data_IF_806959012391
#
_entry.id   IF_806959012391
#
_cell.length_a   1.000
_cell.length_b   1.000
_cell.length_c   1.000
_cell.angle_alpha   90.00
_cell.angle_beta   90.00
_cell.angle_gamma   90.00
#
_symmetry.space_group_name_H-M   'P 1'
#
loop_
_entity.id
_entity.type
_entity.pdbx_description
1 polymer ?
#
# COMPACT_ATOMS: atom_id res chain seq x y z
N UNK A 1 -39.65 -29.38 28.22
CA UNK A 1 -39.48 -28.76 27.09
C UNK A 1 -40.53 -27.93 26.31
N UNK A 2 -40.14 -26.75 26.27
CA UNK A 2 -41.17 -25.65 25.00
C UNK A 2 -40.42 -24.95 24.68
N UNK A 3 -40.27 -25.39 23.09
CA UNK A 3 -39.45 -24.17 22.07
C UNK A 3 -40.25 -22.82 22.21
N UNK A 4 -39.94 -21.62 22.48
CA UNK A 4 -40.34 -20.50 22.23
C UNK A 4 -40.77 -20.50 20.71
N UNK A 5 -41.16 -20.55 20.05
CA UNK A 5 -41.71 -19.94 19.00
C UNK A 5 -41.06 -18.31 17.97
N UNK A 6 -40.09 -18.43 17.17
CA UNK A 6 -39.17 -17.24 16.95
C UNK A 6 -40.74 -16.64 15.98
N UNK A 7 -40.63 -15.28 16.65
CA UNK A 7 -41.58 -14.26 15.92
C UNK A 7 -40.72 -14.08 14.29
N UNK A 8 -42.15 -14.72 13.68
CA UNK A 8 -41.50 -14.40 12.25
C UNK A 8 -41.08 -13.26 11.95
N UNK A 9 -39.74 -12.50 11.54
CA UNK A 9 -39.43 -11.31 11.02
C UNK A 9 -40.35 -10.30 10.29
N UNK A 10 -40.58 -9.19 10.34
CA UNK A 10 -41.27 -8.62 9.67
C UNK A 10 -41.00 -8.32 8.45
N UNK A 11 -40.73 -9.37 7.56
CA UNK A 11 -41.14 -9.25 5.88
C UNK A 11 -42.48 -8.89 5.45
N UNK A 12 -42.58 -7.10 5.22
CA UNK A 12 -43.36 -6.85 4.23
C UNK A 12 -43.97 -7.26 3.14
N UNK A 13 -44.67 -8.30 2.73
CA UNK A 13 -44.62 -8.81 1.41
C UNK A 13 -45.16 -7.95 0.71
N UNK A 14 -44.87 -7.57 -0.70
CA UNK A 14 -45.13 -6.36 -1.78
C UNK A 14 -44.84 -4.91 -0.85
N UNK A 15 -44.07 -4.57 -0.03
CA UNK A 15 -43.16 -3.83 0.10
C UNK A 15 -42.08 -3.63 -1.30
N UNK A 16 -42.06 -2.46 -1.23
CA UNK A 16 -39.94 -1.83 -2.72
C UNK A 16 -39.46 -1.97 -1.46
N UNK A 17 -38.07 -2.65 -1.19
CA UNK A 17 -37.34 -3.12 -0.51
C UNK A 17 -36.79 -1.90 0.31
N UNK A 18 -36.28 -1.59 1.59
CA UNK A 18 -36.29 -0.41 1.68
C UNK A 18 -34.26 -0.09 1.08
N UNK A 19 -34.45 0.77 1.00
CA UNK A 19 -32.81 1.26 0.71
C UNK A 19 -31.61 0.99 2.36
N UNK A 20 -31.01 0.25 2.31
CA UNK A 20 -30.08 0.07 3.34
C UNK A 20 -28.25 0.35 2.58
N UNK A 21 -28.40 1.81 3.54
CA UNK A 21 -26.89 2.02 3.16
C UNK A 21 -26.10 1.22 3.98
N UNK A 22 -24.76 0.85 3.13
CA UNK A 22 -23.58 0.27 3.41
C UNK A 22 -23.27 1.16 4.51
N UNK A 23 -22.98 0.73 5.87
CA UNK A 23 -22.20 1.35 6.80
C UNK A 23 -21.21 0.77 7.02
N UNK A 24 -19.66 1.51 6.13
CA UNK A 24 -18.18 0.88 6.92
C UNK A 24 -17.99 0.57 7.80
N UNK A 25 -18.00 -0.42 8.82
CA UNK A 25 -17.20 -0.65 10.08
C UNK A 25 -16.18 0.43 9.78
N UNK A 26 -15.67 1.12 11.29
CA UNK A 26 -14.74 1.63 12.01
C UNK A 26 -13.99 2.35 11.02
N UNK A 27 -15.20 3.22 10.06
CA UNK A 27 -14.05 4.18 9.05
C UNK A 27 -13.08 5.18 9.43
N UNK A 28 -13.22 5.69 10.61
CA UNK A 28 -12.12 6.58 11.05
C UNK A 28 -11.35 5.46 11.19
N UNK A 29 -10.63 4.78 11.80
CA UNK A 29 -9.69 4.49 11.75
C UNK A 29 -9.43 3.32 10.50
N UNK A 30 -10.10 2.83 9.72
CA UNK A 30 -9.36 2.26 8.37
C UNK A 30 -8.93 3.51 7.97
N UNK A 31 -9.28 5.24 7.33
CA UNK A 31 -9.24 5.97 7.06
C UNK A 31 -7.88 6.40 7.75
N UNK A 32 -7.37 6.08 8.58
CA UNK A 32 -6.17 6.63 9.50
C UNK A 32 -5.34 5.65 9.04
N UNK A 33 -5.52 4.08 9.17
CA UNK A 33 -4.48 3.81 8.46
C UNK A 33 -4.00 3.80 6.79
N UNK A 34 -5.02 4.20 6.22
CA UNK A 34 -4.53 4.72 4.74
C UNK A 34 -4.09 5.74 4.95
N UNK A 35 -4.24 6.59 5.48
CA UNK A 35 -2.79 8.17 6.04
C UNK A 35 -1.88 7.58 6.22
N UNK A 36 -1.38 6.61 7.11
CA UNK A 36 -0.51 6.37 7.77
C UNK A 36 0.49 5.48 6.63
N UNK A 37 -0.36 4.83 5.77
CA UNK A 37 0.43 3.95 4.46
C UNK A 37 1.05 4.83 3.57
N UNK A 38 0.06 6.14 3.96
CA UNK A 38 0.79 7.11 2.57
C UNK A 38 1.95 7.81 3.16
N UNK A 39 1.94 8.23 4.30
CA UNK A 39 3.08 9.12 4.86
C UNK A 39 4.39 8.21 5.19
N UNK A 40 4.28 6.90 5.19
CA UNK A 40 5.29 5.82 5.84
C UNK A 40 5.35 5.27 4.57
N UNK A 41 6.07 5.46 3.29
CA UNK A 41 6.24 4.86 2.19
C UNK A 41 7.25 3.68 2.47
N UNK A 42 7.82 3.07 3.46
CA UNK A 42 8.63 1.83 3.73
C UNK A 42 7.55 0.72 4.20
N UNK A 43 6.40 1.44 4.76
CA UNK A 43 5.67 0.57 5.62
C UNK A 43 4.31 0.30 4.84
N UNK A 44 3.81 -0.61 4.87
CA UNK A 44 2.32 -1.27 4.56
C UNK A 44 1.44 -0.95 6.07
N UNK A 45 0.52 -0.29 6.21
CA UNK A 45 -0.28 -0.37 7.30
C UNK A 45 -1.84 -0.90 7.14
N UNK A 46 -2.14 -1.34 8.03
CA UNK A 46 -3.65 -1.92 8.08
C UNK A 46 -4.52 -2.11 9.61
N UNK A 47 -5.78 -1.84 9.64
CA UNK A 47 -6.70 -1.87 10.58
C UNK A 47 -7.35 -3.03 10.18
N UNK A 48 -7.37 -4.16 11.51
CA UNK A 48 -8.25 -5.62 11.57
C UNK A 48 -9.34 -4.88 12.66
N UNK A 49 -10.35 -5.42 11.95
CA UNK A 49 -11.85 -5.16 12.68
C UNK A 49 -11.95 -6.37 13.41
N UNK A 50 -11.26 -7.38 13.97
CA UNK A 50 -11.46 -8.48 14.67
C UNK A 50 -10.63 -7.80 15.91
N UNK A 51 -9.58 -7.45 15.88
CA UNK A 51 -9.09 -7.54 17.47
C UNK A 51 -8.68 -5.85 17.38
N UNK A 52 -9.43 -5.23 16.29
CA UNK A 52 -9.26 -3.39 16.86
C UNK A 52 -8.05 -2.97 16.66
N UNK A 53 -7.35 -3.53 15.88
CA UNK A 53 -5.98 -3.10 16.06
C UNK A 53 -5.28 -2.42 14.87
N UNK A 54 -4.06 -1.92 15.06
CA UNK A 54 -3.17 -1.18 13.94
C UNK A 54 -2.21 -1.98 13.54
N UNK A 55 -1.51 -2.58 12.33
CA UNK A 55 -0.68 -3.70 12.01
C UNK A 55 0.22 -2.69 11.06
N UNK A 56 1.41 -2.78 11.48
CA UNK A 56 2.26 -1.95 10.36
C UNK A 56 3.40 -3.32 10.12
N UNK A 57 3.52 -3.12 8.71
CA UNK A 57 4.81 -4.28 8.31
C UNK A 57 5.71 -4.05 7.30
N UNK A 58 7.05 -4.06 7.20
CA UNK A 58 8.17 -3.55 6.51
C UNK A 58 8.10 -3.63 5.25
N UNK A 59 7.89 -2.92 3.71
CA UNK A 59 8.04 -3.15 3.23
C UNK A 59 9.85 -3.00 2.49
N UNK A 60 10.41 -2.56 2.98
CA UNK A 60 12.24 -2.35 2.89
C UNK A 60 12.62 -4.09 3.18
N UNK A 61 13.75 -4.38 2.00
CA UNK A 61 14.25 -5.78 2.82
C UNK A 61 14.79 -5.25 3.88
N UNK A 62 14.32 -6.84 4.60
CA UNK A 62 15.32 -7.10 6.06
C UNK A 62 15.43 -8.18 6.21
N UNK A 63 16.14 -8.76 7.21
CA UNK A 63 16.75 -10.18 7.27
C UNK A 63 15.56 -11.08 7.99
N UNK A 64 14.45 -10.74 8.97
CA UNK A 64 13.48 -11.28 9.12
C UNK A 64 12.13 -10.48 9.04
N UNK A 65 11.33 -11.05 8.54
CA UNK A 65 10.02 -9.95 8.41
C UNK A 65 9.27 -9.12 9.72
N UNK A 66 9.55 -7.74 9.61
CA UNK A 66 9.44 -6.83 10.69
C UNK A 66 8.08 -6.54 10.72
N UNK A 67 7.37 -6.18 11.41
CA UNK A 67 5.77 -6.33 11.96
C UNK A 67 5.62 -5.57 13.06
N UNK A 68 4.76 -4.87 13.23
CA UNK A 68 4.87 -3.82 14.41
C UNK A 68 3.54 -3.73 14.73
N UNK A 69 2.17 -3.92 16.09
CA UNK A 69 1.03 -3.71 16.02
C UNK A 69 0.53 -2.51 17.55
N UNK A 70 0.06 -1.86 17.53
CA UNK A 70 -0.40 -1.19 18.13
C UNK A 70 -2.13 -0.78 18.27
N UNK A 71 -2.72 -0.48 19.43
CA UNK A 71 -4.38 0.17 19.46
C UNK A 71 -4.44 1.19 19.18
N UNK A 72 -3.33 1.89 18.76
CA UNK A 72 -3.45 3.98 18.61
C UNK A 72 -2.52 3.94 17.40
N UNK A 73 -3.17 5.35 16.60
CA UNK A 73 -2.21 5.37 15.34
C UNK A 73 -0.98 6.14 15.43
N UNK A 74 -0.85 6.70 16.51
CA UNK A 74 0.06 7.61 17.04
C UNK A 74 1.46 6.00 17.86
N UNK A 75 0.74 5.34 18.29
CA UNK A 75 1.54 5.02 19.14
C UNK A 75 2.34 3.77 17.86
N UNK A 76 1.33 2.95 16.43
CA UNK A 76 2.34 2.88 15.93
C UNK A 76 3.03 3.30 14.60
N UNK A 77 3.44 4.97 14.85
CA UNK A 77 3.84 5.77 14.32
C UNK A 77 5.48 5.80 14.71
N UNK A 78 4.98 5.74 16.09
CA UNK A 78 6.38 5.56 17.49
C UNK A 78 6.96 4.31 16.88
N UNK A 79 6.52 3.23 17.14
CA UNK A 79 7.33 1.76 16.87
C UNK A 79 7.00 1.62 15.55
N UNK A 80 6.99 2.35 14.69
CA UNK A 80 7.41 2.57 13.25
C UNK A 80 8.90 2.96 12.76
N UNK A 81 9.06 4.32 13.71
CA UNK A 81 10.27 4.91 13.52
C UNK A 81 11.55 4.02 14.73
N UNK A 82 11.17 4.06 15.71
CA UNK A 82 11.98 2.97 16.59
C UNK A 82 12.54 1.97 15.96
N UNK A 83 11.69 1.06 15.09
CA UNK A 83 11.81 -0.01 14.09
C UNK A 83 12.95 0.24 13.03
N UNK A 84 12.67 1.63 12.25
CA UNK A 84 13.16 2.30 11.37
C UNK A 84 14.77 2.75 11.91
N UNK A 85 14.67 3.19 12.93
CA UNK A 85 16.32 3.38 13.84
C UNK A 85 16.63 2.36 14.41
N UNK A 86 16.63 1.20 14.46
CA UNK A 86 16.72 0.04 15.21
C UNK A 86 17.45 -1.10 13.90
N UNK A 87 16.93 -1.24 12.92
CA UNK A 87 17.34 -1.49 11.76
C UNK A 87 17.83 -1.06 10.83
N UNK A 88 17.76 0.56 10.86
CA UNK A 88 18.75 1.24 9.53
C UNK A 88 20.19 1.29 10.25
N UNK A 89 20.39 0.99 11.70
CA UNK A 89 21.62 1.08 11.92
C UNK A 89 22.34 -0.75 12.38
N UNK A 90 22.85 -1.08 11.73
CA UNK A 90 24.25 -1.03 11.70
C UNK A 90 25.15 -1.25 10.29
N UNK A 91 24.73 0.11 9.69
CA UNK A 91 25.43 0.44 8.87
C UNK A 91 26.79 1.58 8.16
N UNK A 92 27.71 1.43 9.02
CA UNK A 92 29.18 1.86 8.35
C UNK A 92 29.87 0.25 9.05
N UNK A 93 30.63 0.14 7.67
CA UNK A 93 31.66 -0.26 7.70
C UNK A 93 32.74 0.39 7.53
N UNK A 94 33.77 0.24 9.20
CA UNK A 94 34.47 0.99 9.39
C UNK A 94 35.18 0.85 8.35
N UNK A 95 35.54 2.55 7.66
CA UNK A 95 37.02 2.59 6.58
C UNK A 95 38.07 1.80 7.05
N UNK A 96 38.43 0.89 6.98
CA UNK A 96 39.91 0.41 7.53
C UNK A 96 40.72 1.23 7.11
N UNK A 97 41.14 1.96 8.35
CA UNK A 97 42.06 3.24 8.49
C UNK A 97 43.34 2.85 7.73
N UNK A 98 43.37 3.52 6.52
CA UNK A 98 44.53 3.36 6.53
C UNK A 98 45.23 4.30 7.17
N UNK A 99 46.28 2.99 7.44
CA UNK A 99 48.04 3.58 8.19
C UNK A 99 48.68 4.20 7.19
N UNK A 100 48.14 5.41 7.24
CA UNK A 100 49.15 6.47 6.29
C UNK A 100 50.47 6.61 7.52
N UNK A 101 51.21 5.69 6.68
CA UNK A 101 52.67 6.08 7.46
C UNK A 101 53.41 6.15 5.94
N UNK A 102 53.44 7.69 5.60
CA UNK A 102 54.74 7.76 4.62
C UNK A 102 54.56 8.11 3.22
N UNK A 103 54.04 9.40 3.27
CA UNK A 103 55.34 9.93 1.75
C UNK A 103 55.07 9.25 0.28
N UNK A 104 54.88 10.38 -0.49
CA UNK A 104 55.72 10.71 -1.59
C UNK A 104 54.89 10.41 -3.05
N UNK A 105 54.04 11.07 -4.03
CA UNK A 105 55.00 11.66 -5.48
C UNK A 105 54.30 11.65 -6.75
N UNK A 106 53.94 12.09 -7.07
CA UNK A 106 53.73 12.46 -8.75
C UNK A 106 52.39 12.02 -9.55
N UNK A 107 51.95 12.30 -10.25
CA UNK A 107 51.78 13.19 -11.57
C UNK A 107 50.54 13.79 -12.00
N UNK A 108 50.14 15.14 -12.38
CA UNK A 108 49.09 15.58 -12.91
C UNK A 108 49.60 15.57 -14.08
N UNK A 109 48.30 15.26 -15.03
CA UNK A 109 47.99 15.78 -16.50
C UNK A 109 46.28 15.56 -16.97
N UNK A 110 46.32 17.08 -16.72
CA UNK A 110 44.98 17.53 -16.92
C UNK A 110 44.95 17.36 -19.14
N UNK A 111 43.41 17.19 -19.37
CA UNK A 111 43.00 17.84 -20.57
C UNK A 111 41.48 17.72 -20.46
N UNK A 112 40.46 18.75 -20.74
CA UNK A 112 39.66 19.21 -21.43
C UNK A 112 39.99 20.47 -21.98
N UNK A 113 39.37 20.71 -23.44
CA UNK A 113 37.81 20.14 -23.76
C UNK A 113 37.98 19.72 -25.53
N UNK A 114 36.61 19.23 -25.66
CA UNK A 114 35.62 20.03 -26.39
C UNK A 114 34.22 19.94 -27.11
N UNK A 115 33.71 20.56 -27.19
CA UNK A 115 31.95 20.44 -27.90
C UNK A 115 32.18 20.32 -29.18
N UNK A 116 30.78 19.76 -29.64
CA UNK A 116 29.53 20.00 -30.94
C UNK A 116 28.84 19.22 -31.39
N UNK A 117 27.97 19.54 -31.14
CA UNK A 117 26.28 19.22 -31.81
C UNK A 117 25.73 18.20 -32.46
N UNK A 118 24.76 17.66 -32.15
CA UNK A 118 23.30 17.25 -33.48
C UNK A 118 22.32 17.60 -32.89
N UNK A 119 21.85 17.93 -33.48
CA UNK A 119 20.41 18.77 -33.59
C UNK A 119 19.73 18.07 -34.86
N UNK A 120 18.80 17.14 -34.95
CA UNK A 120 18.14 16.52 -36.21
C UNK A 120 16.83 16.31 -35.37
N UNK A 121 16.10 17.11 -35.75
CA UNK A 121 14.52 16.74 -35.81
C UNK A 121 14.11 15.43 -36.85
N UNK A 122 12.70 14.79 -36.98
CA UNK A 122 11.81 14.32 -37.48
C UNK A 122 11.21 13.32 -36.62
N UNK A 123 9.92 13.40 -35.97
CA UNK A 123 8.91 13.86 -37.00
C UNK A 123 7.90 12.89 -37.63
N UNK A 124 7.06 11.95 -36.69
CA UNK A 124 6.05 11.19 -37.46
C UNK A 124 4.92 11.04 -36.36
N UNK A 125 3.83 11.44 -36.46
CA UNK A 125 2.52 11.46 -35.56
C UNK A 125 1.93 9.62 -35.46
N UNK A 126 1.17 9.22 -35.29
CA UNK A 126 -0.15 8.33 -35.17
C UNK A 126 -1.39 8.13 -34.15
N UNK A 127 -2.39 8.76 -34.44
CA UNK A 127 -3.60 8.88 -34.01
C UNK A 127 -4.06 7.37 -34.17
N UNK A 128 -4.70 6.56 -32.79
CA UNK A 128 -5.88 6.07 -32.90
C UNK A 128 -6.49 5.24 -31.50
N UNK A 129 -7.52 5.70 -30.56
CA UNK A 129 -8.93 5.37 -30.70
C UNK A 129 -8.33 3.88 -30.08
N UNK A 130 -8.99 2.82 -28.89
CA UNK A 130 -10.05 1.82 -28.96
C UNK A 130 -10.53 1.65 -27.63
N UNK A 131 -11.85 1.92 -27.14
CA UNK A 131 -12.39 1.56 -25.73
C UNK A 131 -12.12 0.01 -25.09
N UNK A 132 -11.77 -0.28 -24.00
CA UNK A 132 -11.97 -1.24 -23.53
C UNK A 132 -12.88 -1.70 -22.89
N UNK A 133 -13.40 -2.59 -24.01
CA UNK A 133 -14.16 -3.66 -23.54
C UNK A 133 -13.82 -4.27 -22.53
N UNK A 134 -14.61 -4.39 -21.34
CA UNK A 134 -14.76 -5.33 -20.17
C UNK A 134 -14.99 -6.78 -20.55
N UNK A 135 -13.88 -7.51 -20.13
CA UNK A 135 -13.41 -8.83 -20.60
C UNK A 135 -14.78 -9.85 -20.00
N UNK A 136 -15.25 -9.52 -19.16
CA UNK A 136 -16.76 -10.15 -18.38
C UNK A 136 -17.85 -10.46 -19.03
N UNK A 137 -18.17 -11.51 -19.51
CA UNK A 137 -19.46 -12.18 -20.12
C UNK A 137 -21.12 -11.86 -18.90
N UNK A 138 -21.71 -10.98 -19.48
CA UNK A 138 -23.02 -10.62 -19.03
C UNK A 138 -23.62 -12.31 -18.72
N UNK A 139 -23.72 -12.20 -17.66
CA UNK A 139 -24.29 -13.40 -16.95
C UNK A 139 -26.24 -13.46 -17.35
N UNK A 140 -26.89 -14.16 -18.03
CA UNK A 140 -28.28 -14.13 -18.69
C UNK A 140 -29.17 -14.20 -17.19
N UNK A 141 -30.16 -13.54 -17.32
CA UNK A 141 -30.83 -13.68 -16.01
C UNK A 141 -32.26 -14.81 -16.29
N UNK A 142 -32.12 -15.94 -15.32
CA UNK A 142 -32.99 -16.56 -15.47
C UNK A 142 -34.25 -16.04 -15.38
N UNK A 143 -35.11 -16.50 -16.45
CA UNK A 143 -36.66 -16.23 -16.36
C UNK A 143 -37.17 -16.95 -14.78
N UNK A 144 -38.54 -16.37 -13.60
CA UNK A 144 -39.22 -16.79 -13.11
C UNK A 144 -40.28 -17.67 -13.97
N UNK A 145 -40.31 -19.27 -13.30
CA UNK A 145 -40.92 -20.38 -13.49
C UNK A 145 -42.44 -19.44 -12.70
N UNK A 146 -43.68 -19.50 -13.23
CA UNK A 146 -44.73 -19.05 -13.06
C UNK A 146 -45.23 -20.25 -12.65
N UNK A 147 -45.64 -20.64 -11.04
CA UNK A 147 -45.87 -21.57 -10.55
C UNK A 147 -47.65 -20.83 -10.00
N UNK A 148 -48.74 -21.85 -11.30
CA UNK A 148 -50.10 -21.94 -10.96
C UNK A 148 -50.83 -22.17 -8.95
#
# INVERSE_FOLDING_TARGET
MIGRSRTPGRHRAGLAPAAVHRRLWDGPARAEAERLTAAWPGWGVLYSLGSRRFYAIAAWPVPEPLMVESDTPEELEERMREAETSFAWPALPVPPQSRHGGTALSQAHAAVPQVTHNAARRGVGVVRDAGGRSPYPARPRRPRRSAR
#
